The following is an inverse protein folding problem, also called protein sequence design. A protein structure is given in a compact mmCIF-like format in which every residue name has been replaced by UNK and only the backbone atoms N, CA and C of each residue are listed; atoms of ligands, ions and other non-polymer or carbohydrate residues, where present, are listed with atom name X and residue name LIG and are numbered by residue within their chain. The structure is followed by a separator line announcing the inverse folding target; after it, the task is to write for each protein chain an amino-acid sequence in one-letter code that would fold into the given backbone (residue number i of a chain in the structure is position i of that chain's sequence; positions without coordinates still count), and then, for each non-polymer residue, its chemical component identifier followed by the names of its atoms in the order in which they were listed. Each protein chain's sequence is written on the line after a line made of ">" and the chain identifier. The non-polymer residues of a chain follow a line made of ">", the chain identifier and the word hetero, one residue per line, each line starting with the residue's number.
data_IF_808508897554
#
_entry.id   IF_808508897554
#
_cell.length_a   1.000
_cell.length_b   1.000
_cell.length_c   1.000
_cell.angle_alpha   90.00
_cell.angle_beta   90.00
_cell.angle_gamma   90.00
#
_symmetry.space_group_name_H-M   'P 1'
#
loop_
_entity.id
_entity.type
_entity.pdbx_description
1 polymer ?
#
# COMPACT_ATOMS: atom_id res chain seq x y z
N UNK A 1 -13.92 36.14 23.49
CA UNK A 1 -13.21 36.99 24.38
C UNK A 1 -13.73 38.56 23.65
N UNK A 2 -15.04 39.37 25.07
CA UNK A 2 -15.85 40.35 24.96
C UNK A 2 -15.43 41.65 24.97
N UNK A 3 -13.76 40.99 25.31
CA UNK A 3 -13.22 42.45 25.75
C UNK A 3 -12.90 43.54 25.41
N UNK A 4 -12.31 42.85 23.51
CA UNK A 4 -11.83 43.45 22.64
C UNK A 4 -12.70 44.05 21.64
N UNK A 5 -14.21 43.27 21.92
CA UNK A 5 -15.49 43.92 20.94
C UNK A 5 -15.62 45.38 21.85
N UNK A 6 -15.54 45.16 22.89
CA UNK A 6 -15.73 46.19 23.97
C UNK A 6 -14.80 47.28 24.01
N UNK A 7 -14.31 47.31 23.91
CA UNK A 7 -12.49 48.43 23.76
C UNK A 7 -12.35 49.12 22.26
N UNK A 8 -12.40 48.27 21.45
CA UNK A 8 -11.67 48.28 20.06
C UNK A 8 -13.55 48.70 19.32
N UNK A 9 -14.11 48.34 19.74
CA UNK A 9 -15.62 48.53 18.46
C UNK A 9 -15.40 47.41 17.67
N UNK A 10 -14.50 46.81 17.10
CA UNK A 10 -15.20 45.12 16.25
C UNK A 10 -14.02 44.28 16.67
N UNK A 11 -14.36 43.35 16.19
CA UNK A 11 -13.89 42.19 16.64
C UNK A 11 -12.01 42.26 15.99
N UNK A 12 -11.11 42.37 16.47
CA UNK A 12 -9.93 42.12 16.24
C UNK A 12 -9.67 40.26 15.83
N UNK A 13 -9.08 39.72 15.26
CA UNK A 13 -8.93 38.53 15.14
C UNK A 13 -7.65 38.44 15.46
N UNK A 14 -7.15 38.00 16.28
CA UNK A 14 -5.44 37.68 16.46
C UNK A 14 -5.11 37.71 15.72
N UNK A 15 -3.74 38.13 15.31
CA UNK A 15 -3.00 37.68 14.16
C UNK A 15 -1.86 36.63 14.16
N UNK A 16 -1.96 36.03 15.90
CA UNK A 16 -0.81 35.04 16.03
C UNK A 16 -1.91 34.16 17.04
N UNK A 17 -1.81 32.76 16.36
CA UNK A 17 -2.55 31.40 17.53
C UNK A 17 -1.20 31.30 18.11
N UNK A 18 -1.43 31.32 19.61
CA UNK A 18 -0.02 30.69 20.47
C UNK A 18 0.21 29.47 20.74
N UNK A 19 0.80 28.95 20.55
CA UNK A 19 1.98 27.45 20.43
C UNK A 19 1.69 26.96 19.01
N UNK A 20 1.02 25.84 19.30
CA UNK A 20 0.90 24.94 17.95
C UNK A 20 -0.50 25.53 17.27
N UNK A 21 -0.17 25.35 16.00
CA UNK A 21 -1.36 26.01 14.74
C UNK A 21 -2.61 25.02 15.03
N UNK A 22 -1.81 23.79 15.04
CA UNK A 22 -3.08 22.60 14.98
C UNK A 22 -3.45 21.96 15.99
N UNK A 23 -2.77 21.77 17.18
CA UNK A 23 -3.36 21.42 18.09
C UNK A 23 -2.96 21.93 19.70
N UNK A 24 -4.00 21.79 20.53
CA UNK A 24 -4.10 22.82 21.94
C UNK A 24 -5.75 23.35 21.67
N UNK A 25 -5.89 24.23 23.05
CA UNK A 25 -6.95 24.94 22.89
C UNK A 25 -7.40 26.07 22.20
N UNK A 26 -6.18 26.52 21.50
CA UNK A 26 -6.45 27.81 20.89
C UNK A 26 -5.61 27.28 19.66
N UNK A 27 -6.68 27.10 18.49
CA UNK A 27 -6.02 26.58 17.21
C UNK A 27 -6.34 26.81 16.34
N UNK A 28 -6.06 27.29 14.60
CA UNK A 28 -6.53 27.65 13.94
C UNK A 28 -7.64 26.15 13.56
N UNK A 29 -8.33 26.34 12.64
CA UNK A 29 -10.07 25.81 12.66
C UNK A 29 -10.28 25.90 10.95
N UNK A 30 -9.41 24.84 10.62
CA UNK A 30 -9.93 25.54 9.05
C UNK A 30 -11.37 25.23 8.31
N UNK A 31 -11.34 26.38 7.41
CA UNK A 31 -12.98 26.29 7.09
C UNK A 31 -13.40 25.07 6.31
N UNK A 32 -14.49 24.45 6.55
CA UNK A 32 -14.97 23.73 5.45
C UNK A 32 -15.16 24.52 3.93
N UNK A 33 -14.97 23.99 2.57
CA UNK A 33 -14.80 24.45 1.68
C UNK A 33 -15.56 23.38 1.05
N UNK A 34 -17.15 24.30 -0.31
CA UNK A 34 -17.80 23.63 -0.75
C UNK A 34 -16.71 22.37 -1.67
N UNK A 35 -15.77 22.56 -2.06
CA UNK A 35 -15.17 21.30 -2.98
C UNK A 35 -14.90 20.08 -1.79
N UNK A 36 -14.32 20.60 -0.20
CA UNK A 36 -14.57 19.39 0.69
C UNK A 36 -15.96 18.49 1.28
N UNK A 37 -16.77 19.47 1.17
CA UNK A 37 -18.10 19.39 0.92
C UNK A 37 -18.65 17.92 0.26
N UNK A 38 -18.71 18.23 -1.45
CA UNK A 38 -18.50 17.21 -2.39
C UNK A 38 -17.77 16.26 -2.40
N UNK A 39 -16.57 16.56 -2.32
CA UNK A 39 -15.49 15.00 -2.17
C UNK A 39 -15.78 14.46 -1.11
N UNK A 40 -16.34 14.51 0.32
CA UNK A 40 -16.93 13.94 1.35
C UNK A 40 -18.36 13.03 0.90
N UNK A 41 -19.28 14.25 0.39
CA UNK A 41 -20.63 13.16 -0.26
C UNK A 41 -20.03 12.34 -1.05
N UNK A 42 -18.76 12.56 -2.05
CA UNK A 42 -18.95 11.45 -3.23
C UNK A 42 -18.35 10.08 -2.46
N UNK A 43 -17.52 10.24 -1.57
CA UNK A 43 -16.95 8.81 -1.00
C UNK A 43 -18.25 8.60 -0.10
N UNK A 44 -19.01 9.11 0.42
CA UNK A 44 -20.37 8.50 1.72
C UNK A 44 -20.94 7.55 0.52
N UNK A 45 -21.61 8.22 -0.72
CA UNK A 45 -22.65 7.83 -1.88
C UNK A 45 -21.53 6.32 -1.90
N UNK A 46 -19.61 6.60 -2.19
CA UNK A 46 -19.52 5.37 -2.53
C UNK A 46 -19.53 3.86 -1.29
N UNK A 47 -19.12 4.65 -0.14
CA UNK A 47 -19.72 4.01 1.15
C UNK A 47 -20.79 2.72 0.96
N UNK A 48 -21.93 4.00 0.65
CA UNK A 48 -23.18 3.14 0.56
C UNK A 48 -23.61 2.34 0.14
N UNK A 49 -23.06 2.71 -1.43
CA UNK A 49 -22.76 1.29 -2.44
C UNK A 49 -22.39 0.36 -2.36
N UNK A 50 -21.19 -0.17 -1.68
CA UNK A 50 -20.36 -0.74 -1.21
C UNK A 50 -21.16 -1.58 -0.08
N UNK A 51 -22.05 -0.61 1.06
CA UNK A 51 -22.27 -1.73 2.36
C UNK A 51 -23.56 -2.30 1.69
N UNK A 52 -24.40 -1.62 1.06
CA UNK A 52 -25.54 -2.70 -0.57
C UNK A 52 -25.32 -3.55 -1.13
N UNK A 53 -23.85 -3.79 -1.39
CA UNK A 53 -23.42 -4.90 -2.08
C UNK A 53 -23.18 -6.06 -1.39
N UNK A 54 -22.04 -5.67 -0.25
CA UNK A 54 -21.47 -6.49 0.58
C UNK A 54 -22.45 -7.14 2.01
N UNK A 55 -23.37 -5.98 2.00
CA UNK A 55 -25.10 -6.73 2.76
C UNK A 55 -25.43 -8.13 2.73
N UNK A 56 -25.37 -7.75 1.38
CA UNK A 56 -25.90 -9.83 0.92
C UNK A 56 -25.45 -10.61 0.46
N UNK A 57 -24.78 -10.96 1.17
CA UNK A 57 -23.47 -12.59 0.68
C UNK A 57 -24.64 -13.79 -0.11
N UNK A 58 -23.79 -14.04 -1.22
CA UNK A 58 -24.47 -15.53 -2.07
C UNK A 58 -24.81 -16.40 -1.01
N UNK A 59 -23.58 -16.79 -0.21
CA UNK A 59 -23.22 -18.31 0.82
C UNK A 59 -23.48 -17.35 2.16
N UNK A 60 -24.20 -18.40 2.75
CA UNK A 60 -24.54 -18.37 3.98
C UNK A 60 -22.56 -18.77 4.97
N UNK A 61 -22.78 -18.12 5.94
CA UNK A 61 -21.30 -18.24 6.97
C UNK A 61 -21.38 -19.72 7.55
N UNK A 62 -22.47 -20.03 7.85
CA UNK A 62 -22.45 -21.71 7.88
C UNK A 62 -22.01 -22.44 7.18
N UNK A 63 -22.48 -22.35 5.40
CA UNK A 63 -21.78 -22.98 4.08
C UNK A 63 -20.39 -22.80 3.74
N UNK A 64 -20.21 -21.30 3.92
CA UNK A 64 -18.84 -20.70 4.04
C UNK A 64 -17.42 -21.49 4.75
N UNK A 65 -18.06 -21.69 6.02
CA UNK A 65 -17.24 -22.09 7.14
C UNK A 65 -16.45 -24.01 6.75
N UNK A 66 -17.67 -24.73 6.17
CA UNK A 66 -17.80 -26.12 5.64
C UNK A 66 -16.75 -26.03 4.63
N UNK A 67 -16.60 -25.09 3.40
CA UNK A 67 -16.10 -25.09 1.98
C UNK A 67 -14.57 -24.67 2.17
N UNK A 68 -14.47 -23.31 3.07
CA UNK A 68 -13.29 -22.33 3.02
C UNK A 68 -11.86 -23.24 3.26
N UNK A 69 -11.69 -23.96 4.35
CA UNK A 69 -10.56 -24.65 5.04
C UNK A 69 -9.99 -25.81 3.55
N UNK A 70 -11.13 -25.98 2.53
CA UNK A 70 -10.54 -26.90 1.90
C UNK A 70 -10.45 -26.05 0.52
N UNK A 71 -10.56 -25.11 0.49
CA UNK A 71 -10.61 -23.78 -0.32
C UNK A 71 -9.61 -23.20 -0.35
N UNK A 72 -9.00 -22.70 0.94
CA UNK A 72 -7.41 -22.36 1.58
C UNK A 72 -6.73 -23.07 1.90
N UNK A 73 -6.91 -24.55 1.84
CA UNK A 73 -5.41 -25.39 1.51
C UNK A 73 -5.34 -25.37 0.03
N UNK A 74 -5.84 -25.29 -0.72
CA UNK A 74 -5.72 -25.74 -2.22
C UNK A 74 -5.02 -23.95 -2.92
N UNK A 75 -5.26 -23.17 -1.97
CA UNK A 75 -5.00 -21.44 -2.50
C UNK A 75 -3.43 -21.20 -1.73
N UNK A 76 -3.39 -22.02 -0.85
CA UNK A 76 -1.99 -22.00 -0.38
C UNK A 76 -1.16 -23.09 -0.82
N UNK A 77 -1.73 -24.52 -1.02
CA UNK A 77 -0.97 -24.85 -2.33
C UNK A 77 -0.48 -24.48 -3.19
N UNK A 78 -1.30 -23.65 -4.35
CA UNK A 78 -1.13 -23.25 -5.52
C UNK A 78 0.16 -21.77 -5.28
N UNK A 79 -0.17 -20.93 -3.66
CA UNK A 79 0.91 -19.84 -3.77
C UNK A 79 1.99 -20.95 -3.36
N UNK A 80 2.41 -21.31 -2.79
CA UNK A 80 3.54 -22.36 -2.84
C UNK A 80 4.28 -22.82 -3.84
N UNK A 81 3.70 -23.68 -4.39
CA UNK A 81 3.86 -23.84 -5.88
C UNK A 81 4.49 -22.80 -6.96
N UNK A 82 4.01 -21.61 -7.05
CA UNK A 82 4.24 -20.30 -7.61
C UNK A 82 5.68 -19.72 -6.51
N UNK A 83 5.72 -19.93 -5.55
CA UNK A 83 6.76 -19.37 -4.42
C UNK A 83 7.92 -20.24 -4.49
N UNK A 84 7.93 -21.26 -4.52
CA UNK A 84 9.07 -22.53 -5.39
C UNK A 84 9.54 -22.35 -5.98
N UNK A 85 8.62 -22.37 -7.13
CA UNK A 85 9.22 -22.55 -8.89
C UNK A 85 10.34 -21.09 -8.97
N UNK A 86 9.42 -19.60 -8.11
CA UNK A 86 10.48 -18.71 -8.17
C UNK A 86 11.70 -18.93 -6.67
N UNK A 87 11.61 -19.83 -5.92
CA UNK A 87 13.17 -20.03 -5.25
C UNK A 87 14.23 -21.00 -5.70
N UNK A 88 13.32 -21.48 -6.64
CA UNK A 88 14.29 -22.90 -7.08
C UNK A 88 14.71 -22.13 -8.73
N UNK A 89 14.12 -21.18 -9.34
CA UNK A 89 14.56 -20.53 -10.48
C UNK A 89 15.98 -19.52 -9.82
N UNK A 90 15.46 -19.07 -9.19
CA UNK A 90 16.99 -18.08 -8.28
C UNK A 90 17.98 -19.37 -7.48
N UNK A 91 17.91 -19.85 -7.11
CA UNK A 91 18.79 -21.35 -6.69
C UNK A 91 19.52 -21.49 -8.06
N UNK A 92 18.75 -22.18 -9.05
CA UNK A 92 19.82 -22.67 -10.09
C UNK A 92 20.84 -21.15 -11.16
N UNK A 93 20.32 -20.51 -10.36
CA UNK A 93 21.03 -19.39 -11.43
C UNK A 93 22.33 -18.82 -10.17
N UNK A 94 21.85 -19.03 -9.17
CA UNK A 94 22.84 -18.64 -8.10
C UNK A 94 24.34 -19.31 -7.86
N UNK A 95 24.60 -20.34 -8.55
CA UNK A 95 26.01 -20.68 -8.77
C UNK A 95 26.31 -21.15 -10.18
N UNK A 96 27.14 -20.07 -10.47
CA UNK A 96 27.39 -20.25 -12.09
C UNK A 96 28.37 -21.54 -12.11
N UNK A 97 27.93 -22.07 -13.20
CA UNK A 97 28.35 -23.44 -13.92
C UNK A 97 29.69 -23.49 -14.74
N UNK A 98 31.15 -23.64 -13.98
CA UNK A 98 31.87 -23.52 -14.16
C UNK A 98 32.96 -24.90 -14.87
N UNK A 99 32.62 -24.90 -16.16
CA UNK A 99 33.65 -25.96 -16.94
C UNK A 99 35.19 -25.59 -17.22
N UNK A 100 35.81 -26.84 -17.12
CA UNK A 100 37.35 -26.76 -17.01
C UNK A 100 37.53 -26.87 -18.15
N UNK A 101 36.92 -27.13 -19.69
CA UNK A 101 37.09 -26.81 -20.78
C UNK A 101 36.88 -25.65 -21.59
N UNK A 102 35.88 -24.53 -20.39
CA UNK A 102 36.18 -23.23 -20.94
C UNK A 102 37.54 -22.62 -20.50
N UNK A 103 38.30 -22.94 -19.20
CA UNK A 103 39.36 -22.91 -18.93
C UNK A 103 40.26 -22.98 -19.81
N UNK A 104 39.92 -24.06 -20.42
CA UNK A 104 41.27 -25.11 -21.35
C UNK A 104 41.10 -23.89 -22.92
N UNK A 105 40.19 -24.08 -23.30
CA UNK A 105 39.83 -23.11 -24.42
C UNK A 105 40.45 -21.66 -24.24
N UNK A 106 40.14 -20.72 -22.88
CA UNK A 106 40.98 -19.69 -23.26
C UNK A 106 42.79 -19.78 -23.37
N UNK A 107 43.32 -20.61 -22.91
CA UNK A 107 44.76 -21.05 -23.15
C UNK A 107 45.16 -21.10 -24.51
N UNK A 108 44.15 -21.33 -25.25
CA UNK A 108 44.13 -21.69 -26.87
C UNK A 108 44.43 -20.01 -27.64
N UNK A 109 44.08 -18.83 -27.00
CA UNK A 109 43.95 -17.72 -27.28
C UNK A 109 45.55 -16.88 -27.42
N UNK A 110 46.51 -17.90 -26.96
CA UNK A 110 47.83 -17.14 -27.33
C UNK A 110 48.46 -18.04 -28.06
N UNK A 111 47.92 -19.36 -28.71
CA UNK A 111 48.74 -20.45 -29.70
C UNK A 111 49.05 -19.24 -31.10
N UNK A 112 50.57 -19.50 -31.32
CA UNK A 112 51.35 -19.65 -32.72
C UNK A 112 51.02 -20.37 -33.36
N UNK A 113 51.19 -19.84 -34.62
CA UNK A 113 51.38 -20.68 -35.77
C UNK A 113 52.24 -20.77 -36.04
N UNK A 114 53.19 -21.42 -36.17
CA UNK A 114 54.70 -21.54 -36.77
C UNK A 114 54.71 -21.42 -38.03
N UNK A 115 55.86 -20.32 -38.46
CA UNK A 115 56.04 -19.83 -40.04
C UNK A 115 56.93 -20.45 -40.58
#
# INVERSE_FOLDING_TARGET
>A
MRLTYFLLGHFIPYKRVPGSLWAGKQRKIPRLTASRKAAFMDELLMTQQNERYLSKPFISKEAEATTLPAEQAKELAAENEVFYKIYEEKFRIRFPNRKLENFWSHLNNSKKFDI
#
